data_IF_940541381781
#
_entry.id   IF_940541381781
#
_cell.length_a   1.000
_cell.length_b   1.000
_cell.length_c   1.000
_cell.angle_alpha   90.00
_cell.angle_beta   90.00
_cell.angle_gamma   90.00
#
_symmetry.space_group_name_H-M   'P 1'
#
loop_
_entity.id
_entity.type
_entity.pdbx_description
1 polymer ?
#
# COMPACT_ATOMS: atom_id res chain seq x y z
N UNK A 1 26.50 6.42 1.65
CA UNK A 1 26.09 5.72 0.37
C UNK A 1 26.25 4.20 1.23
N UNK A 2 27.25 3.86 1.13
CA UNK A 2 27.85 2.46 1.71
C UNK A 2 26.74 1.69 2.75
N UNK A 3 27.16 2.60 4.04
CA UNK A 3 26.25 2.56 5.18
C UNK A 3 24.99 2.95 5.02
N UNK A 4 24.44 3.77 4.27
CA UNK A 4 22.88 4.02 3.90
C UNK A 4 22.03 2.80 3.27
N UNK A 5 22.54 2.28 2.28
CA UNK A 5 22.29 0.67 1.68
C UNK A 5 22.47 -0.30 2.45
N UNK A 6 23.71 -0.48 3.03
CA UNK A 6 23.29 -1.33 4.06
C UNK A 6 22.20 -1.29 5.20
N UNK A 7 22.27 0.38 5.90
CA UNK A 7 21.05 0.21 6.40
C UNK A 7 19.91 -0.26 5.60
N UNK A 8 19.49 -0.02 4.30
CA UNK A 8 18.15 -0.61 3.37
C UNK A 8 18.30 -1.93 3.61
N UNK A 9 19.53 -2.51 3.53
CA UNK A 9 19.46 -3.83 3.15
C UNK A 9 18.94 -4.21 4.64
N UNK A 10 19.43 -3.73 5.82
CA UNK A 10 19.05 -4.49 6.95
C UNK A 10 17.58 -4.30 7.30
N UNK A 11 17.01 -3.07 7.04
CA UNK A 11 15.83 -2.73 7.72
C UNK A 11 14.34 -3.63 6.71
N UNK A 12 15.00 -4.03 5.36
CA UNK A 12 14.66 -4.99 4.31
C UNK A 12 14.58 -6.66 5.18
N UNK A 13 15.66 -7.67 5.15
CA UNK A 13 15.96 -8.19 5.38
C UNK A 13 14.98 -8.74 7.14
N UNK A 14 15.43 -7.91 7.82
CA UNK A 14 14.78 -7.86 9.57
C UNK A 14 13.42 -7.59 9.26
N UNK A 15 12.83 -6.60 8.56
CA UNK A 15 11.70 -6.73 8.22
C UNK A 15 10.96 -7.59 7.87
N UNK A 16 11.00 -8.46 6.50
CA UNK A 16 10.32 -9.75 6.16
C UNK A 16 10.04 -10.54 7.44
N UNK A 17 11.59 -10.70 7.86
CA UNK A 17 11.61 -11.92 9.14
C UNK A 17 10.65 -11.67 10.24
N UNK A 18 10.21 -10.05 10.75
CA UNK A 18 9.52 -9.54 11.77
C UNK A 18 8.03 -9.41 11.13
N UNK A 19 7.85 -9.41 10.21
CA UNK A 19 6.32 -8.97 9.44
C UNK A 19 6.29 -11.12 9.64
N UNK A 20 6.63 -11.84 9.32
CA UNK A 20 6.60 -13.17 9.20
C UNK A 20 6.29 -13.84 10.89
N UNK A 21 6.88 -13.32 11.75
CA UNK A 21 7.12 -13.65 13.00
C UNK A 21 5.64 -12.87 13.33
N UNK A 22 5.42 -11.52 13.04
CA UNK A 22 3.88 -11.05 13.75
C UNK A 22 2.93 -11.74 13.20
N UNK A 23 3.03 -12.27 12.25
CA UNK A 23 1.84 -13.24 11.31
C UNK A 23 1.92 -14.50 11.81
N UNK A 24 2.65 -15.01 12.22
CA UNK A 24 2.51 -16.25 12.82
C UNK A 24 1.66 -16.12 14.58
N UNK A 25 2.58 -15.26 14.74
CA UNK A 25 1.54 -14.94 16.01
C UNK A 25 -0.12 -14.41 16.26
N UNK A 26 -0.27 -13.33 15.46
CA UNK A 26 -1.56 -13.11 14.66
C UNK A 26 -2.61 -14.12 14.95
N UNK A 27 -1.78 -14.93 13.65
CA UNK A 27 -2.56 -16.52 13.04
C UNK A 27 -3.31 -17.16 14.54
N UNK A 28 -1.68 -17.46 15.54
CA UNK A 28 -2.04 -17.79 17.19
C UNK A 28 -3.45 -17.69 17.42
N UNK A 29 -2.98 -16.29 17.85
CA UNK A 29 -4.17 -15.79 18.65
C UNK A 29 -5.61 -15.73 17.95
N UNK A 30 -5.30 -15.57 16.34
CA UNK A 30 -7.02 -15.82 16.03
C UNK A 30 -7.35 -17.14 15.39
N UNK A 31 -7.20 -18.18 15.76
CA UNK A 31 -7.06 -19.57 15.37
C UNK A 31 -7.93 -19.62 14.86
N UNK A 32 -9.07 -19.60 15.25
CA UNK A 32 -10.41 -19.70 14.85
C UNK A 32 -11.41 -18.92 13.86
N UNK A 33 -10.17 -17.58 13.15
CA UNK A 33 -10.62 -16.89 12.06
C UNK A 33 -10.30 -17.35 11.15
N UNK A 34 -10.46 -16.84 9.90
CA UNK A 34 -9.83 -17.39 8.46
C UNK A 34 -8.08 -16.92 8.19
N UNK A 35 -7.90 -17.35 7.65
CA UNK A 35 -6.27 -17.13 7.22
C UNK A 35 -6.20 -15.58 7.20
N UNK A 36 -7.06 -15.63 5.81
CA UNK A 36 -7.19 -13.81 5.16
C UNK A 36 -7.41 -12.92 6.60
N UNK A 37 -8.28 -13.33 6.99
CA UNK A 37 -8.65 -12.26 8.80
C UNK A 37 -6.83 -12.31 9.39
N UNK A 38 -6.40 -13.17 9.39
CA UNK A 38 -4.76 -12.63 9.93
C UNK A 38 -3.94 -11.56 9.27
N UNK A 39 -3.89 -12.27 7.77
CA UNK A 39 -3.51 -11.24 7.21
C UNK A 39 -3.94 -9.86 6.84
N UNK A 40 -5.07 -9.72 6.92
CA UNK A 40 -5.98 -8.49 6.95
C UNK A 40 -5.09 -7.57 8.29
N UNK A 41 -5.35 -8.07 9.17
CA UNK A 41 -4.28 -7.44 10.54
C UNK A 41 -2.92 -7.26 10.42
N UNK A 42 -2.22 -7.61 9.60
CA UNK A 42 -0.60 -7.72 9.32
C UNK A 42 -0.92 -6.54 8.22
N UNK A 43 -1.97 -6.78 7.40
CA UNK A 43 -2.15 -5.29 6.35
C UNK A 43 -2.12 -3.98 6.99
N UNK A 44 -2.88 -4.44 7.78
CA UNK A 44 -3.55 -2.78 8.49
C UNK A 44 -2.36 -1.64 9.77
N UNK A 45 -1.64 -3.07 10.08
CA UNK A 45 -0.55 -2.83 10.86
C UNK A 45 0.52 -2.32 9.90
N UNK A 46 0.34 -2.45 9.03
CA UNK A 46 2.12 -2.13 7.65
C UNK A 46 1.40 -0.62 7.04
N UNK A 47 0.16 -0.72 6.85
CA UNK A 47 -0.65 0.13 5.76
C UNK A 47 -0.47 1.75 7.07
N UNK A 48 -1.02 1.62 8.58
CA UNK A 48 -0.95 2.31 9.25
C UNK A 48 0.35 3.11 9.82
N UNK A 49 1.39 1.78 9.92
CA UNK A 49 3.14 2.12 10.15
C UNK A 49 3.62 3.07 8.78
N UNK A 50 3.16 2.82 7.88
CA UNK A 50 3.49 3.25 6.65
C UNK A 50 3.24 4.28 6.11
N UNK A 51 1.88 5.03 6.90
CA UNK A 51 1.32 5.94 6.39
C UNK A 51 1.98 7.32 7.29
N UNK A 52 1.80 6.88 8.37
CA UNK A 52 2.67 7.36 9.62
C UNK A 52 4.15 7.69 8.97
N UNK A 53 4.90 6.81 8.62
CA UNK A 53 6.49 6.81 7.82
C UNK A 53 6.47 7.96 6.97
N UNK A 54 6.01 7.73 5.82
CA UNK A 54 5.75 8.37 4.49
C UNK A 54 5.01 9.99 4.95
N UNK A 55 4.16 9.95 6.24
CA UNK A 55 3.57 11.70 6.53
C UNK A 55 4.92 11.52 7.59
N UNK A 56 6.05 11.32 7.74
CA UNK A 56 7.22 12.16 8.68
C UNK A 56 8.59 12.06 7.25
N UNK A 57 8.52 11.68 6.46
CA UNK A 57 9.55 11.80 5.21
C UNK A 57 9.05 12.43 4.33
N UNK A 58 7.70 12.97 3.93
CA UNK A 58 7.07 14.21 2.86
C UNK A 58 8.00 15.18 3.69
N UNK A 59 8.64 15.78 2.52
CA UNK A 59 9.51 17.30 2.91
C UNK A 59 8.71 18.50 3.23
N UNK A 60 7.43 19.18 2.42
CA UNK A 60 7.09 19.82 2.29
C UNK A 60 5.04 19.08 1.88
N UNK A 61 4.36 19.28 2.74
CA UNK A 61 3.07 19.30 2.46
C UNK A 61 1.99 20.48 1.57
N UNK A 62 2.64 21.52 1.20
CA UNK A 62 2.58 22.17 -0.14
C UNK A 62 2.25 21.35 -1.42
N UNK A 63 3.40 20.17 -1.52
CA UNK A 63 3.76 20.17 -2.36
C UNK A 63 4.24 18.47 -1.94
N UNK A 64 3.57 17.79 -2.25
CA UNK A 64 4.45 16.08 -1.19
C UNK A 64 4.78 15.53 -2.28
N UNK A 65 4.84 15.93 -3.56
CA UNK A 65 5.90 15.55 -4.58
C UNK A 65 6.98 16.04 -5.20
N UNK A 66 7.02 17.26 -4.45
CA UNK A 66 8.24 18.01 -4.73
C UNK A 66 9.39 17.72 -3.53
N UNK A 67 10.81 17.79 -4.03
CA UNK A 67 11.16 17.79 -5.40
C UNK A 67 10.94 16.66 -6.53
N UNK A 68 10.81 17.09 -7.82
CA UNK A 68 9.92 15.99 -8.57
C UNK A 68 11.40 15.51 -9.04
N UNK A 69 11.48 14.28 -9.32
CA UNK A 69 12.63 13.41 -9.89
C UNK A 69 13.81 13.67 -8.81
N UNK A 70 13.85 14.05 -7.75
CA UNK A 70 14.96 14.36 -6.57
C UNK A 70 15.54 13.16 -6.26
N UNK A 71 17.15 12.95 -5.90
CA UNK A 71 17.61 12.04 -4.77
C UNK A 71 17.01 11.93 -3.69
N UNK A 72 16.66 10.69 -3.67
CA UNK A 72 16.21 10.25 -2.69
C UNK A 72 16.98 10.74 -1.11
N UNK A 73 16.23 10.66 0.05
CA UNK A 73 16.45 11.12 1.53
C UNK A 73 16.50 9.77 2.34
N UNK A 74 17.81 9.56 2.93
CA UNK A 74 17.76 8.68 3.97
C UNK A 74 16.37 8.36 4.41
N UNK A 75 15.43 9.09 5.31
CA UNK A 75 14.41 8.76 5.81
C UNK A 75 13.51 7.98 4.61
N UNK A 76 13.39 8.53 3.69
CA UNK A 76 12.49 8.18 2.30
C UNK A 76 12.94 7.08 2.07
N UNK A 77 14.35 6.55 1.73
CA UNK A 77 14.85 5.39 1.54
C UNK A 77 14.50 4.29 2.61
N UNK A 78 14.20 4.22 3.71
CA UNK A 78 14.07 3.44 5.27
C UNK A 78 12.47 3.38 4.93
N UNK A 79 11.57 4.24 4.91
CA UNK A 79 10.60 4.21 5.04
C UNK A 79 9.93 3.35 3.29
N UNK A 80 10.92 3.33 2.35
CA UNK A 80 10.52 2.61 1.22
C UNK A 80 10.97 0.97 1.52
N UNK A 81 12.12 0.98 2.59
CA UNK A 81 12.79 -0.35 2.50
C UNK A 81 11.54 -0.92 3.79
N UNK A 82 10.93 -0.58 4.52
CA UNK A 82 9.84 -0.81 5.68
C UNK A 82 9.12 -0.92 4.35
N UNK A 83 7.91 -0.68 3.57
CA UNK A 83 7.38 -1.26 2.64
C UNK A 83 7.48 -2.28 1.59
N UNK A 84 8.96 -1.99 1.01
CA UNK A 84 9.21 -3.16 0.37
C UNK A 84 9.38 -4.49 1.27
N UNK A 85 9.76 -4.50 2.58
CA UNK A 85 10.04 -5.51 3.06
C UNK A 85 8.61 -6.26 3.82
N UNK A 86 7.44 -5.33 4.30
CA UNK A 86 5.98 -5.39 4.13
C UNK A 86 5.78 -6.68 2.61
N UNK A 87 5.94 -5.88 1.45
CA UNK A 87 5.29 -6.24 0.41
C UNK A 87 6.30 -7.68 -0.02
N UNK A 88 7.38 -7.89 0.05
CA UNK A 88 7.84 -9.06 0.15
C UNK A 88 7.63 -10.72 0.64
N UNK A 89 7.30 -10.26 1.97
CA UNK A 89 6.37 -11.30 3.13
C UNK A 89 5.27 -10.98 2.86
N UNK A 90 4.47 -10.39 2.32
CA UNK A 90 3.06 -10.57 1.62
C UNK A 90 2.89 -11.35 0.29
N UNK A 91 4.20 -11.27 -0.76
CA UNK A 91 3.83 -11.82 -1.55
C UNK A 91 4.26 -13.42 -1.01
N UNK A 92 5.18 -13.55 -0.56
CA UNK A 92 5.34 -15.28 0.11
C UNK A 92 3.74 -15.57 1.20
N UNK A 93 3.38 -14.60 1.70
CA UNK A 93 2.43 -15.54 2.44
C UNK A 93 1.43 -15.50 1.90
N UNK A 94 0.91 -14.73 0.66
CA UNK A 94 -0.30 -15.26 -0.38
C UNK A 94 -0.30 -16.76 -1.11
N UNK A 95 1.13 -16.67 -0.69
CA UNK A 95 1.30 -18.50 -1.53
C UNK A 95 1.04 -19.97 -0.37
N UNK A 96 0.20 -19.57 0.68
CA UNK A 96 0.46 -20.22 2.02
C UNK A 96 -1.55 -19.96 1.65
N UNK A 97 -1.90 -19.50 0.77
CA UNK A 97 -3.35 -18.95 1.08
C UNK A 97 -3.92 -20.02 0.08
N UNK A 98 -5.18 -20.85 0.40
CA UNK A 98 -6.01 -21.74 -0.43
C UNK A 98 -6.28 -20.97 -1.57
N UNK A 99 -6.01 -19.73 -1.89
CA UNK A 99 -6.63 -19.18 -3.25
C UNK A 99 -5.56 -18.16 -3.88
N UNK A 100 -4.36 -18.92 -4.77
CA UNK A 100 -3.57 -18.25 -5.31
C UNK A 100 -4.18 -17.42 -6.42
N UNK A 101 -4.35 -16.47 -6.48
CA UNK A 101 -4.81 -14.55 -6.84
C UNK A 101 -3.48 -14.13 -7.83
N UNK A 102 -3.67 -14.59 -9.10
CA UNK A 102 -2.36 -14.53 -9.88
C UNK A 102 -2.37 -12.80 -10.27
N UNK A 103 -3.24 -12.15 -10.48
CA UNK A 103 -3.41 -10.77 -10.57
C UNK A 103 -2.81 -10.14 -9.03
N UNK A 104 -2.86 -10.84 -8.23
CA UNK A 104 -2.64 -9.92 -6.68
C UNK A 104 -0.87 -10.36 -6.92
N UNK A 105 -0.45 -11.67 -7.26
CA UNK A 105 0.87 -11.94 -7.52
C UNK A 105 1.59 -11.05 -8.54
N UNK A 106 0.86 -10.90 -9.56
CA UNK A 106 1.64 -9.98 -10.95
C UNK A 106 1.72 -8.58 -9.89
N UNK A 107 0.95 -8.27 -9.32
CA UNK A 107 1.08 -6.63 -8.62
C UNK A 107 1.65 -6.55 -7.83
N UNK A 108 2.01 -7.32 -6.23
CA UNK A 108 3.12 -7.24 -6.02
C UNK A 108 4.44 -7.53 -6.19
N UNK A 109 4.70 -8.34 -7.26
CA UNK A 109 5.70 -8.57 -7.96
C UNK A 109 6.50 -6.94 -8.69
N UNK A 110 5.25 -6.59 -9.20
CA UNK A 110 5.38 -4.89 -9.83
C UNK A 110 5.69 -4.04 -8.98
N UNK A 111 5.09 -4.17 -7.41
CA UNK A 111 5.15 -3.29 -6.35
C UNK A 111 6.66 -3.48 -5.68
N UNK A 112 7.02 -4.81 -5.87
CA UNK A 112 8.66 -4.82 -5.30
C UNK A 112 9.62 -4.61 -6.38
N UNK A 113 9.49 -4.84 -7.79
CA UNK A 113 10.14 -3.81 -8.76
C UNK A 113 10.00 -2.36 -8.61
N UNK A 114 8.90 -1.76 -8.70
CA UNK A 114 8.94 -0.51 -7.92
C UNK A 114 9.55 0.18 -6.67
N UNK A 115 9.61 -0.87 -5.62
CA UNK A 115 10.16 -0.26 -4.69
C UNK A 115 12.05 -0.39 -4.83
N UNK A 116 12.13 -1.74 -5.34
CA UNK A 116 13.94 -2.16 -5.34
C UNK A 116 14.34 -0.93 -6.69
N UNK A 117 13.63 -0.68 -7.88
CA UNK A 117 14.23 0.44 -8.80
C UNK A 117 14.34 1.82 -8.14
N UNK A 118 13.26 2.10 -6.96
CA UNK A 118 13.65 3.43 -6.35
C UNK A 118 14.82 2.94 -5.47
N UNK A 119 15.13 2.23 -4.62
CA UNK A 119 15.62 2.07 -3.75
C UNK A 119 17.26 2.40 -4.55
N UNK A 120 17.26 1.29 -5.74
CA UNK A 120 18.31 0.97 -6.48
C UNK A 120 18.59 2.22 -6.96
N UNK A 121 17.77 3.25 -7.80
CA UNK A 121 18.40 4.43 -8.46
C UNK A 121 18.31 5.60 -7.62
N UNK A 122 18.01 6.13 -5.83
CA UNK A 122 17.70 6.71 -5.32
C UNK A 122 17.23 7.76 -5.72
N UNK A 123 16.25 7.71 -6.52
CA UNK A 123 15.81 8.67 -6.88
C UNK A 123 13.93 8.60 -7.18
N UNK A 124 13.41 9.54 -7.34
CA UNK A 124 11.80 9.89 -7.12
C UNK A 124 11.42 9.63 -5.71
N UNK A 125 12.15 9.94 -4.81
CA UNK A 125 12.14 10.01 -3.06
C UNK A 125 10.68 9.92 -2.72
N UNK A 126 10.75 11.84 -3.44
CA UNK A 126 9.54 12.30 -2.64
C UNK A 126 8.00 12.03 -3.40
N UNK A 127 7.95 11.90 -4.91
CA UNK A 127 6.73 11.25 -5.66
C UNK A 127 6.72 9.49 -5.19
N UNK A 128 7.59 8.76 -4.46
CA UNK A 128 7.48 7.12 -4.07
C UNK A 128 7.23 7.07 -2.35
N UNK A 129 7.02 8.35 -1.89
CA UNK A 129 6.83 8.29 -0.88
C UNK A 129 5.42 9.18 -0.15
N UNK A 130 5.10 9.92 -1.41
CA UNK A 130 3.37 10.03 -1.83
C UNK A 130 2.44 8.90 -2.74
N UNK A 131 3.39 8.32 -3.18
CA UNK A 131 2.48 7.65 -3.78
C UNK A 131 2.05 6.70 -2.69
N UNK A 132 3.43 6.11 -1.58
CA UNK A 132 2.90 5.00 -0.62
C UNK A 132 2.03 5.84 0.05
N UNK A 133 1.92 6.91 0.61
CA UNK A 133 1.19 7.27 1.22
C UNK A 133 -0.43 7.68 0.59
N UNK A 134 -0.48 7.66 -0.63
CA UNK A 134 -2.01 7.97 -1.32
C UNK A 134 -2.54 6.50 -1.32
N UNK A 135 -1.83 5.46 -1.76
CA UNK A 135 -1.90 3.93 -1.92
C UNK A 135 -2.72 3.62 -0.53
N UNK A 136 -1.66 3.98 1.03
CA UNK A 136 -1.76 2.97 1.53
C UNK A 136 -3.04 4.06 2.78
N UNK A 137 -3.68 5.26 2.42
CA UNK A 137 -3.88 5.59 3.55
C UNK A 137 -5.68 4.43 3.26
N UNK A 138 -6.12 4.69 2.41
CA UNK A 138 -7.68 4.01 2.11
C UNK A 138 -7.19 2.18 2.89
N UNK A 139 -5.96 1.84 3.01
CA UNK A 139 -6.20 -0.04 3.23
C UNK A 139 -6.60 0.21 4.94
N UNK A 140 -6.40 0.94 6.06
CA UNK A 140 -6.74 -0.09 7.03
C UNK A 140 -8.42 -0.04 7.17
N UNK A 141 -8.95 1.01 6.22
CA UNK A 141 -10.71 0.74 6.37
C UNK A 141 -11.02 -0.53 5.45
N UNK A 142 -10.50 -0.98 4.13
CA UNK A 142 -10.30 -1.68 3.51
C UNK A 142 -10.62 -3.14 4.20
N UNK A 143 -9.75 -3.70 4.92
CA UNK A 143 -9.84 -4.97 6.38
C UNK A 143 -10.09 -4.57 7.29
N UNK A 144 -10.52 -3.45 7.50
CA UNK A 144 -11.55 -3.43 8.66
C UNK A 144 -12.82 -3.76 7.95
N UNK A 145 -13.40 -3.39 7.44
CA UNK A 145 -14.82 -3.13 6.74
C UNK A 145 -15.01 -5.34 6.38
N UNK A 146 -13.96 -5.98 6.18
CA UNK A 146 -13.82 -7.18 5.85
C UNK A 146 -13.59 -7.73 7.07
N UNK A 147 -12.95 -7.42 8.25
CA UNK A 147 -12.62 -7.96 9.69
C UNK A 147 -14.21 -7.59 10.22
N UNK A 148 -14.99 -6.59 10.26
CA UNK A 148 -16.24 -6.58 10.91
C UNK A 148 -17.03 -7.90 10.32
N UNK A 149 -17.09 -7.91 8.44
CA UNK A 149 -17.79 -8.95 8.03
C UNK A 149 -18.10 -10.33 8.35
N UNK A 150 -16.65 -10.39 8.91
CA UNK A 150 -16.29 -12.06 9.31
C UNK A 150 -16.54 -12.15 10.85
N UNK A 151 -16.29 -11.20 12.15
CA UNK A 151 -16.73 -11.29 13.36
C UNK A 151 -17.71 -10.93 13.97
N UNK A 152 -19.00 -11.33 12.60
CA UNK A 152 -20.70 -11.03 12.76
C UNK A 152 -21.14 -9.48 12.97
N UNK A 153 -19.92 -8.59 12.39
CA UNK A 153 -20.92 -7.29 12.47
C UNK A 153 -20.98 -6.54 11.21
N UNK A 154 -21.44 -7.67 10.37
CA UNK A 154 -21.99 -7.49 8.64
C UNK A 154 -23.48 -6.87 9.05
N UNK A 155 -23.56 -5.42 8.06
CA UNK A 155 -24.80 -5.00 8.48
C UNK A 155 -25.28 -3.70 9.03
N UNK A 156 -23.89 -3.48 9.43
CA UNK A 156 -24.52 -2.97 11.64
C UNK A 156 -24.01 -1.55 10.79
N UNK A 157 -24.16 -0.08 11.55
CA UNK A 157 -23.34 1.13 11.35
C UNK A 157 -22.08 1.36 11.78
N UNK A 158 -21.75 0.43 11.98
CA UNK A 158 -19.92 -0.03 12.17
C UNK A 158 -20.02 -0.20 10.78
N UNK A 159 -19.97 -0.87 10.53
CA UNK A 159 -19.43 -2.05 8.74
C UNK A 159 -19.96 -0.71 7.75
N UNK A 160 -20.73 -0.23 8.15
CA UNK A 160 -21.59 0.91 6.88
C UNK A 160 -20.06 2.07 7.31
N UNK A 161 -20.05 2.49 8.36
CA UNK A 161 -18.81 3.51 8.28
C UNK A 161 -17.53 2.86 7.82
N UNK A 162 -17.26 1.58 8.32
CA UNK A 162 -15.81 1.69 7.57
C UNK A 162 -15.92 1.75 6.14
N UNK A 163 -17.01 0.76 5.37
CA UNK A 163 -17.25 1.18 4.07
C UNK A 163 -17.40 2.72 3.36
N UNK A 164 -18.15 3.08 4.05
CA UNK A 164 -18.29 4.61 3.53
C UNK A 164 -16.54 5.49 3.69
N UNK A 165 -16.17 4.95 4.70
CA UNK A 165 -14.79 5.62 4.61
C UNK A 165 -13.47 5.12 4.03
N UNK A 166 -13.79 4.09 3.37
CA UNK A 166 -12.80 3.35 2.73
C UNK A 166 -12.98 3.97 0.85
N UNK A 167 -14.86 3.88 0.92
CA UNK A 167 -14.31 4.04 0.04
C UNK A 167 -14.42 5.47 -0.71
N UNK A 168 -14.69 6.50 -0.08
CA UNK A 168 -14.56 7.80 -0.25
C UNK A 168 -12.93 8.33 -0.08
N UNK A 169 -11.96 7.71 1.13
CA UNK A 169 -10.77 8.10 1.42
C UNK A 169 -9.96 6.93 -0.40
N UNK A 170 -10.45 6.27 -0.91
CA UNK A 170 -9.94 5.34 -2.01
C UNK A 170 -9.82 6.26 -3.17
N UNK A 171 -11.51 6.95 -3.42
CA UNK A 171 -11.64 7.79 -4.21
C UNK A 171 -10.75 8.93 -4.64
N UNK A 172 -10.73 9.65 -3.31
CA UNK A 172 -9.93 11.06 -3.16
C UNK A 172 -8.63 10.34 -3.94
N UNK A 173 -7.85 9.37 -2.47
CA UNK A 173 -6.37 9.43 -2.69
C UNK A 173 -6.48 8.98 -4.00
N UNK A 174 -6.72 7.72 -4.44
CA UNK A 174 -6.29 6.52 -5.26
C UNK A 174 -7.09 7.22 -6.90
N UNK A 175 -8.28 7.85 -6.66
CA UNK A 175 -8.87 8.08 -8.58
C UNK A 175 -8.32 9.54 -8.67
N UNK A 176 -8.53 10.16 -7.82
CA UNK A 176 -7.77 11.72 -7.80
C UNK A 176 -6.15 12.15 -7.87
N UNK A 177 -5.93 11.72 -6.76
CA UNK A 177 -4.38 12.06 -6.25
C UNK A 177 -3.88 10.63 -7.11
N UNK A 178 -4.05 9.72 -7.08
CA UNK A 178 -3.64 8.34 -8.17
C UNK A 178 -3.31 9.17 -9.60
N UNK A 179 -3.92 9.38 -10.52
CA UNK A 179 -3.08 10.45 -11.82
C UNK A 179 -2.96 10.79 -12.14
N UNK A 180 -2.60 12.29 -10.76
CA UNK A 180 -1.55 13.11 -10.96
C UNK A 180 -0.36 12.77 -10.26
N UNK A 181 -0.04 11.88 -9.56
CA UNK A 181 0.86 11.25 -9.33
C UNK A 181 1.74 10.52 -10.52
N UNK A 182 0.62 9.59 -10.87
CA UNK A 182 1.41 9.21 -12.08
C UNK A 182 1.65 10.10 -12.93
N UNK A 183 0.57 11.20 -13.51
CA UNK A 183 1.34 12.13 -14.68
C UNK A 183 2.75 12.47 -14.16
N UNK A 184 2.53 13.21 -12.98
CA UNK A 184 4.36 13.99 -12.61
C UNK A 184 5.44 13.16 -12.35
N UNK A 185 5.29 12.13 -12.10
CA UNK A 185 6.21 10.77 -12.51
C UNK A 185 6.90 10.18 -13.56
N UNK A 186 5.71 10.00 -14.67
CA UNK A 186 6.00 9.79 -16.11
C UNK A 186 6.75 10.84 -16.95
N UNK A 187 6.06 11.92 -16.39
CA UNK A 187 6.48 13.72 -17.44
C UNK A 187 7.73 13.99 -16.81
N UNK A 188 8.35 13.93 -15.47
CA UNK A 188 10.13 13.95 -15.39
C UNK A 188 11.00 13.05 -15.33
N UNK A 189 11.78 13.62 -15.03
CA UNK A 189 13.38 12.90 -15.62
C UNK A 189 13.70 11.49 -15.14
N UNK A 190 12.78 10.32 -14.89
CA UNK A 190 12.88 9.20 -13.83
C UNK A 190 13.01 8.13 -14.74
N UNK A 191 14.19 7.16 -14.45
CA UNK A 191 14.03 6.10 -14.85
C UNK A 191 13.30 5.38 -15.19
N UNK A 192 13.07 4.73 -16.55
CA UNK A 192 12.26 3.65 -17.14
C UNK A 192 11.72 2.45 -16.61
N UNK A 193 12.38 2.10 -15.40
CA UNK A 193 11.59 0.83 -14.83
C UNK A 193 10.52 1.82 -13.94
N UNK A 194 11.06 2.59 -13.17
CA UNK A 194 10.07 3.53 -12.48
C UNK A 194 8.94 3.85 -12.91
N UNK A 195 8.73 4.58 -14.15
CA UNK A 195 7.66 5.31 -15.40
C UNK A 195 6.95 3.62 -15.66
N UNK A 196 7.33 2.61 -15.87
CA UNK A 196 6.78 1.18 -16.14
C UNK A 196 6.07 0.39 -15.07
N UNK A 197 6.54 1.00 -13.45
CA UNK A 197 5.71 0.29 -12.47
C UNK A 197 4.82 1.44 -12.33
N UNK A 198 4.57 2.65 -12.67
CA UNK A 198 3.95 3.88 -12.00
C UNK A 198 2.54 3.61 -12.99
N UNK A 199 2.87 3.44 -14.78
CA UNK A 199 1.64 2.84 -15.55
C UNK A 199 1.28 1.28 -15.15
N UNK A 200 2.16 0.67 -15.16
CA UNK A 200 1.22 -0.48 -14.43
C UNK A 200 0.00 -0.43 -13.19
N UNK A 201 0.55 0.21 -11.91
CA UNK A 201 -0.60 0.65 -11.08
C UNK A 201 -1.89 1.18 -11.87
N UNK A 202 -1.24 2.46 -12.13
CA UNK A 202 -2.26 3.05 -13.05
C UNK A 202 -3.41 2.14 -13.52
N UNK A 203 -3.25 1.44 -14.53
CA UNK A 203 -3.52 0.22 -15.29
C UNK A 203 -4.76 -0.44 -14.47
N UNK A 204 -3.88 -0.78 -13.20
CA UNK A 204 -4.63 -1.65 -12.55
C UNK A 204 -5.84 -1.02 -11.88
N UNK A 205 -5.59 0.00 -11.04
CA UNK A 205 -6.63 1.03 -10.69
C UNK A 205 -7.87 1.20 -11.45
N UNK A 206 -7.76 1.89 -12.97
CA UNK A 206 -8.36 1.80 -13.64
C UNK A 206 -9.46 0.66 -13.93
N UNK A 207 -9.13 -0.92 -13.89
CA UNK A 207 -9.94 -2.00 -13.90
C UNK A 207 -10.50 -1.99 -12.44
N UNK A 208 -10.01 -1.75 -10.98
CA UNK A 208 -11.01 -2.11 -10.00
C UNK A 208 -11.90 -0.83 -9.49
N UNK A 209 -11.63 -0.02 -10.31
CA UNK A 209 -12.65 1.23 -9.98
C UNK A 209 -13.80 0.98 -10.25
N UNK A 210 -14.56 0.29 -11.49
CA UNK A 210 -15.93 0.05 -11.58
C UNK A 210 -16.09 -1.07 -10.85
N UNK A 211 -15.68 -1.85 -9.70
CA UNK A 211 -15.44 -2.81 -8.54
C UNK A 211 -16.39 -1.45 -7.32
N UNK A 212 -15.40 -0.67 -7.34
CA UNK A 212 -15.89 0.55 -6.38
C UNK A 212 -17.29 1.28 -6.55
N UNK A 213 -17.21 2.01 -8.02
CA UNK A 213 -18.03 2.57 -8.03
C UNK A 213 -19.32 2.03 -8.01
N UNK A 214 -19.59 0.62 -8.53
CA UNK A 214 -20.48 -0.43 -8.09
C UNK A 214 -21.29 0.02 -6.73
N UNK A 215 -19.99 -0.52 -5.52
CA UNK A 215 -20.39 0.11 -4.10
C UNK A 215 -20.91 1.20 -3.43
N UNK A 216 -20.12 1.85 -4.23
CA UNK A 216 -20.78 3.55 -3.90
C UNK A 216 -21.94 3.51 -4.35
N UNK A 217 -22.70 3.69 -5.68
CA UNK A 217 -23.96 3.44 -6.07
C UNK A 217 -24.60 3.20 -5.19
N UNK A 218 -24.45 1.85 -4.24
CA UNK A 218 -25.34 1.03 -3.38
C UNK A 218 -25.51 1.84 -2.03
N UNK A 219 -24.75 2.69 -1.59
CA UNK A 219 -24.42 3.50 -0.60
C UNK A 219 -25.46 4.85 -1.08
N UNK A 220 -25.06 5.30 -1.92
CA UNK A 220 -25.74 6.57 -2.43
C UNK A 220 -27.01 6.44 -2.49
N UNK A 221 -27.73 5.12 -2.95
CA UNK A 221 -29.55 4.90 -3.09
C UNK A 221 -30.05 4.78 -1.29
N UNK A 222 -29.46 4.26 -0.91
CA UNK A 222 -29.98 3.88 0.93
C UNK A 222 -29.67 5.14 1.40
N UNK A 223 -29.20 6.39 0.83
CA UNK A 223 -28.87 7.71 1.92
C UNK A 223 -30.38 8.57 1.35
N UNK A 224 -31.20 7.96 0.27
CA UNK A 224 -32.20 8.72 -0.51
C UNK A 224 -33.41 7.89 0.24
#
# INVERSE_FOLDING_TARGET
MEEEYTRVINITIIGVISWGLIFIIIRRIFANYSFDFSTRIVSTLHATTAVALATLSIQDWSCPVCPIASTSSLRQMETLAFSLSYMIYDLICSHFDQVISIDNAVHHCVCILGFVAGLFYQKCGSEMVAALWITEISSPFLHLREILKEIGYRDTDLNLAADVCFATIFSLARMVGGPYLVYVTISADNPILIKGTKLYWMYREINIRDFVYKELAIYAKAAI
#
